data_IF_232592570099
#
_entry.id   IF_232592570099
#
_cell.length_a   1.000
_cell.length_b   1.000
_cell.length_c   1.000
_cell.angle_alpha   90.00
_cell.angle_beta   90.00
_cell.angle_gamma   90.00
#
_symmetry.space_group_name_H-M   'P 1'
#
loop_
_entity.id
_entity.type
_entity.pdbx_description
1 polymer ?
#
# COMPACT_ATOMS: atom_id res chain seq x y z
N UNK A 1 12.94 27.92 -3.15
CA UNK A 1 12.94 28.18 -1.85
C UNK A 1 11.37 27.21 -1.42
N UNK A 2 11.01 27.26 -2.62
CA UNK A 2 9.73 26.35 -3.00
C UNK A 2 9.50 24.66 -2.90
N UNK A 3 10.47 24.27 -3.37
CA UNK A 3 11.24 22.74 -2.98
C UNK A 3 11.67 21.90 -2.20
N UNK A 4 12.27 23.10 -0.81
CA UNK A 4 12.47 22.74 0.70
C UNK A 4 10.97 22.16 0.92
N UNK A 5 9.99 22.85 0.61
CA UNK A 5 8.42 22.61 1.43
C UNK A 5 7.77 21.37 0.75
N UNK A 6 8.67 21.11 -0.64
CA UNK A 6 8.20 19.89 -1.29
C UNK A 6 8.69 18.66 -0.91
N UNK A 7 10.21 19.26 -0.17
CA UNK A 7 11.03 17.61 -0.16
C UNK A 7 10.77 17.39 1.53
N UNK A 8 9.97 18.33 2.18
CA UNK A 8 9.49 18.26 3.34
C UNK A 8 8.59 17.24 3.51
N UNK A 9 7.54 17.14 2.59
CA UNK A 9 6.13 16.97 2.34
C UNK A 9 6.67 15.42 1.47
N UNK A 10 7.65 15.43 0.86
CA UNK A 10 8.20 13.79 0.93
C UNK A 10 8.59 12.76 2.07
N UNK A 11 9.59 13.76 2.56
CA UNK A 11 9.76 13.16 4.08
C UNK A 11 8.92 12.74 4.83
N UNK A 12 7.65 13.61 4.84
CA UNK A 12 6.61 13.23 6.01
C UNK A 12 5.94 11.75 5.51
N UNK A 13 5.57 11.77 4.34
CA UNK A 13 5.63 11.15 3.53
C UNK A 13 6.14 9.28 3.78
N UNK A 14 7.15 9.57 3.89
CA UNK A 14 8.07 8.34 4.27
C UNK A 14 7.91 8.37 5.65
N UNK A 15 8.14 9.06 6.52
CA UNK A 15 7.73 9.03 8.44
C UNK A 15 6.15 8.36 8.25
N UNK A 16 5.03 8.78 7.93
CA UNK A 16 3.85 7.74 7.67
C UNK A 16 4.26 6.32 7.61
N UNK A 17 4.87 5.76 6.85
CA UNK A 17 5.64 4.33 5.99
C UNK A 17 6.21 3.84 7.73
N UNK A 18 6.91 4.64 7.98
CA UNK A 18 7.94 4.14 9.08
C UNK A 18 7.51 4.26 10.28
N UNK A 19 6.07 5.18 10.68
CA UNK A 19 5.43 4.53 11.94
C UNK A 19 4.45 3.20 11.78
N UNK A 20 4.05 3.05 10.76
CA UNK A 20 3.45 1.47 10.78
C UNK A 20 4.70 0.61 10.88
N UNK A 21 5.48 0.33 9.98
CA UNK A 21 6.42 -0.21 10.35
C UNK A 21 8.07 0.57 9.93
N UNK A 22 9.21 0.69 11.06
CA UNK A 22 10.27 1.19 10.41
C UNK A 22 11.35 0.51 9.34
N UNK A 23 11.45 -0.27 9.40
CA UNK A 23 12.00 -1.64 8.49
C UNK A 23 11.16 -1.71 7.17
N UNK A 24 10.31 -1.06 7.14
CA UNK A 24 8.82 -1.37 5.52
C UNK A 24 10.27 -0.76 4.24
N UNK A 25 10.34 -2.02 3.75
CA UNK A 25 10.67 -2.52 2.28
C UNK A 25 9.84 -1.30 1.29
N UNK A 26 11.09 -0.54 0.47
CA UNK A 26 10.74 0.11 -0.49
C UNK A 26 9.38 -0.48 -1.60
N UNK A 27 9.51 -1.45 -1.78
CA UNK A 27 8.83 -2.30 -2.91
C UNK A 27 7.35 -2.48 -1.96
N UNK A 28 7.52 -2.99 -0.70
CA UNK A 28 6.13 -2.76 0.09
C UNK A 28 5.19 -1.67 0.00
N UNK A 29 6.50 -0.05 0.09
CA UNK A 29 5.47 0.69 0.22
C UNK A 29 4.99 1.13 -1.39
N UNK A 30 5.62 0.69 -2.66
CA UNK A 30 5.48 1.29 -4.20
C UNK A 30 4.05 0.17 -4.41
N UNK A 31 3.87 -1.33 -3.38
CA UNK A 31 3.00 -2.15 -4.08
C UNK A 31 1.62 -1.31 -3.19
N UNK A 32 1.77 -0.99 -1.56
CA UNK A 32 0.56 -0.26 -1.53
C UNK A 32 0.09 0.71 -2.40
N UNK A 33 0.79 1.79 -2.78
CA UNK A 33 0.48 2.97 -3.49
C UNK A 33 0.04 2.50 -4.89
N UNK A 34 0.33 1.32 -5.55
CA UNK A 34 -0.21 0.99 -6.49
C UNK A 34 -1.57 0.42 -6.13
N UNK A 35 -2.04 -0.20 -5.56
CA UNK A 35 -3.17 -0.90 -4.81
C UNK A 35 -3.98 0.32 -5.18
N UNK A 36 -3.38 1.57 -3.94
CA UNK A 36 -4.31 2.96 -4.13
C UNK A 36 -4.43 3.45 -5.23
N UNK A 37 -4.15 3.54 -5.98
CA UNK A 37 -3.85 3.85 -7.61
C UNK A 37 -5.02 3.33 -8.14
N UNK A 38 -5.00 1.73 -8.17
CA UNK A 38 -5.76 0.67 -8.92
C UNK A 38 -6.76 -0.01 -8.02
N UNK A 39 -7.54 0.63 -7.22
CA UNK A 39 -8.36 -0.60 -6.38
C UNK A 39 -8.50 -1.27 -7.41
N UNK A 40 -8.57 -2.69 -6.65
CA UNK A 40 -8.83 -4.03 -7.35
C UNK A 40 -8.11 -4.76 -8.58
N UNK A 41 -6.89 -3.79 -8.71
CA UNK A 41 -5.82 -4.19 -9.68
C UNK A 41 -5.29 -6.00 -8.98
N UNK A 42 -5.31 -7.03 -10.47
CA UNK A 42 -4.95 -8.27 -10.06
C UNK A 42 -3.26 -8.45 -9.48
N UNK A 43 -2.87 -9.27 -8.77
CA UNK A 43 -1.70 -9.80 -8.29
C UNK A 43 -0.92 -9.64 -9.62
N UNK A 44 -1.28 -10.06 -10.59
CA UNK A 44 -0.92 -10.57 -12.33
C UNK A 44 -0.01 -8.97 -12.37
N UNK A 45 -1.01 -7.88 -12.67
CA UNK A 45 -0.77 -6.91 -13.12
C UNK A 45 -0.04 -6.15 -12.56
N UNK A 46 -0.11 -6.53 -11.10
CA UNK A 46 1.14 -6.32 -9.74
C UNK A 46 2.20 -6.76 -9.95
N UNK A 47 2.66 -7.57 -10.16
CA UNK A 47 4.01 -8.05 -11.21
C UNK A 47 4.26 -7.64 -12.65
N UNK A 48 3.52 -7.12 -12.87
CA UNK A 48 3.44 -6.86 -14.55
C UNK A 48 4.37 -5.25 -14.44
N UNK A 49 3.66 -4.85 -13.20
CA UNK A 49 3.80 -2.82 -12.98
C UNK A 49 5.40 -2.76 -12.19
N UNK A 50 6.05 -4.01 -11.87
CA UNK A 50 6.88 -3.98 -10.66
C UNK A 50 8.27 -4.62 -11.07
N UNK A 51 8.01 -5.16 -12.53
CA UNK A 51 9.30 -6.49 -12.51
C UNK A 51 9.32 -7.64 -11.44
N UNK A 52 8.58 -7.46 -10.16
CA UNK A 52 8.61 -8.57 -9.23
C UNK A 52 7.94 -9.82 -9.92
N UNK A 53 8.99 -11.01 -8.86
CA UNK A 53 8.31 -12.10 -9.10
C UNK A 53 7.02 -12.45 -8.28
N UNK A 54 6.03 -13.19 -8.97
CA UNK A 54 4.67 -13.57 -7.93
C UNK A 54 4.69 -13.74 -6.49
N UNK A 55 6.01 -14.72 -6.45
CA UNK A 55 6.51 -15.02 -4.96
C UNK A 55 6.69 -13.47 -3.94
N UNK A 56 7.12 -12.47 -5.00
CA UNK A 56 7.39 -11.29 -3.74
C UNK A 56 6.40 -11.18 -3.74
N UNK A 57 5.42 -10.62 -4.74
CA UNK A 57 4.03 -9.78 -4.87
C UNK A 57 3.37 -10.50 -3.73
N UNK A 58 2.97 -11.79 -3.52
CA UNK A 58 2.55 -12.69 -2.52
C UNK A 58 2.93 -12.15 -1.47
N UNK A 59 4.49 -12.35 -0.93
CA UNK A 59 4.78 -11.87 0.45
C UNK A 59 4.72 -11.22 0.99
N UNK A 60 5.01 -9.53 0.09
CA UNK A 60 4.25 -8.33 0.16
C UNK A 60 3.09 -8.09 0.60
N UNK A 61 1.86 -8.63 -0.38
CA UNK A 61 0.65 -8.56 -0.08
C UNK A 61 -0.20 -8.80 1.30
N UNK A 62 0.67 -9.97 1.60
CA UNK A 62 0.39 -10.65 2.52
C UNK A 62 0.71 -9.75 3.70
N UNK A 63 2.04 -9.32 4.38
CA UNK A 63 2.64 -8.58 4.95
C UNK A 63 1.53 -7.46 4.95
N UNK A 64 1.05 -6.62 3.59
CA UNK A 64 0.64 -5.33 3.81
C UNK A 64 -1.07 -5.93 4.32
N UNK A 65 -1.20 -7.37 4.23
CA UNK A 65 -2.85 -7.57 4.82
C UNK A 65 -3.01 -7.83 6.33
N UNK A 66 -3.97 -8.49 6.63
CA UNK A 66 -4.21 -8.99 7.69
C UNK A 66 -3.38 -9.77 8.20
N UNK A 67 -3.00 -10.88 7.65
CA UNK A 67 -2.05 -11.75 7.94
C UNK A 67 -0.92 -11.91 7.44
N UNK A 68 0.19 -12.20 7.24
CA UNK A 68 1.33 -12.86 7.31
C UNK A 68 1.57 -14.51 6.75
N UNK A 69 2.26 -14.64 6.16
CA UNK A 69 2.31 -16.23 5.31
C UNK A 69 3.24 -16.86 6.56
N UNK A 70 3.35 -16.41 7.89
CA UNK A 70 3.82 -17.14 8.82
C UNK A 70 2.70 -16.88 9.79
N UNK A 71 1.40 -16.82 9.66
CA UNK A 71 0.98 -16.50 10.75
C UNK A 71 0.77 -15.09 11.69
N UNK A 72 1.91 -14.06 11.36
CA UNK A 72 2.11 -13.32 12.56
C UNK A 72 1.02 -11.98 12.12
N UNK A 73 0.21 -10.94 12.48
CA UNK A 73 -0.15 -9.82 12.43
C UNK A 73 0.75 -8.79 10.97
N UNK A 74 -0.11 -8.89 10.13
CA UNK A 74 0.13 -7.99 8.95
C UNK A 74 -0.56 -6.06 9.08
N UNK A 75 0.43 -5.35 8.15
CA UNK A 75 -0.01 -4.24 8.54
C UNK A 75 -2.15 -3.69 8.73
N UNK A 76 -2.81 -4.34 7.88
CA UNK A 76 -4.01 -4.88 7.87
C UNK A 76 -4.36 -3.27 6.66
N UNK A 77 -3.77 -3.05 5.90
CA UNK A 77 -3.87 -1.78 4.91
C UNK A 77 -4.42 -2.13 3.73
N UNK A 78 -4.12 -3.38 3.16
CA UNK A 78 -4.93 -4.92 2.15
C UNK A 78 -5.83 -5.90 2.32
N UNK A 79 -6.57 -6.01 1.78
CA UNK A 79 -7.57 -7.14 1.31
C UNK A 79 -6.78 -7.63 -0.22
N UNK A 80 -6.25 -9.20 -0.07
CA UNK A 80 -6.32 -10.14 -1.14
C UNK A 80 -7.98 -10.96 -1.00
N UNK A 81 -8.67 -11.31 -2.38
CA UNK A 81 -9.68 -11.77 -2.66
C UNK A 81 -9.90 -12.64 -4.34
N UNK A 82 -10.78 -13.28 -4.19
CA UNK A 82 -10.90 -14.28 -5.66
C UNK A 82 -11.80 -13.29 -6.83
N UNK A 83 -11.71 -12.74 -7.88
CA UNK A 83 -12.45 -12.60 -8.79
C UNK A 83 -13.91 -12.82 -8.88
N UNK A 84 -14.77 -12.57 -8.57
CA UNK A 84 -15.87 -13.66 -9.10
C UNK A 84 -16.23 -13.76 -10.28
N UNK A 85 -15.50 -13.53 -11.19
CA UNK A 85 -15.91 -13.91 -13.06
C UNK A 85 -14.46 -15.04 -12.91
N UNK A 86 -13.74 -14.95 -12.11
CA UNK A 86 -12.57 -15.84 -12.44
C UNK A 86 -11.86 -15.97 -11.02
N UNK A 87 -11.98 -17.20 -10.65
CA UNK A 87 -11.66 -17.49 -9.08
C UNK A 87 -10.20 -17.81 -9.14
N UNK A 88 -9.19 -17.82 -10.24
CA UNK A 88 -7.83 -18.42 -10.17
C UNK A 88 -6.93 -16.76 -10.09
N UNK A 89 -7.94 -15.96 -10.31
CA UNK A 89 -7.62 -14.14 -10.35
C UNK A 89 -7.72 -14.31 -9.27
N UNK A 90 -6.58 -13.24 -8.43
CA UNK A 90 -6.67 -12.46 -7.16
C UNK A 90 -6.45 -11.28 -7.47
N UNK A 91 -7.50 -10.54 -7.00
CA UNK A 91 -7.70 -8.78 -6.95
C UNK A 91 -7.23 -8.38 -5.41
N UNK A 92 -6.84 -7.02 -5.14
CA UNK A 92 -6.19 -6.68 -4.24
C UNK A 92 -7.14 -5.30 -4.06
N UNK A 93 -7.47 -5.20 -2.87
CA UNK A 93 -7.99 -3.44 -2.26
C UNK A 93 -7.81 -3.22 -0.53
N UNK A 94 -7.63 -1.72 -0.54
CA UNK A 94 -7.62 -1.12 0.54
C UNK A 94 -8.63 -1.89 1.58
N UNK A 95 -8.64 -2.07 2.80
CA UNK A 95 -9.10 -1.82 3.96
C UNK A 95 -9.68 -1.11 4.81
N UNK A 96 -10.05 -0.58 5.49
CA UNK A 96 -10.40 0.55 6.25
C UNK A 96 -9.58 1.38 6.75
N UNK A 97 -8.83 0.33 7.35
CA UNK A 97 -7.12 0.90 8.23
C UNK A 97 -6.21 1.41 6.72
N UNK A 98 -6.40 0.74 5.67
CA UNK A 98 -5.61 1.09 4.58
C UNK A 98 -6.06 2.66 4.03
N UNK A 99 -7.26 2.54 3.66
CA UNK A 99 -7.99 3.85 3.22
C UNK A 99 -7.76 4.69 4.18
N UNK A 100 -7.93 5.08 5.53
CA UNK A 100 -7.66 5.77 6.10
C UNK A 100 -5.68 6.59 6.47
N UNK A 101 -4.91 5.36 6.40
CA UNK A 101 -3.37 5.81 5.84
C UNK A 101 -3.20 6.58 4.19
N UNK A 102 -4.01 6.07 3.41
CA UNK A 102 -3.85 6.96 2.33
C UNK A 102 -4.66 8.19 2.62
N UNK A 103 -5.79 8.55 3.44
CA UNK A 103 -6.09 9.90 3.48
C UNK A 103 -4.88 10.61 4.32
N UNK A 104 -3.88 10.07 5.20
CA UNK A 104 -2.96 10.67 6.29
C UNK A 104 -1.89 11.05 5.29
N UNK A 105 -1.69 10.32 4.28
CA UNK A 105 -0.93 10.33 3.17
C UNK A 105 -1.18 11.84 2.12
N UNK A 106 -2.49 11.74 1.63
CA UNK A 106 -2.68 12.59 1.00
C UNK A 106 -3.14 14.24 1.67
N UNK A 107 -3.41 14.29 3.14
CA UNK A 107 -3.75 15.54 3.52
C UNK A 107 -1.97 16.23 4.03
N UNK A 108 -0.96 14.98 4.30
CA UNK A 108 0.52 15.38 4.31
C UNK A 108 1.19 15.60 2.90
N UNK A 109 0.50 15.52 1.58
CA UNK A 109 0.70 15.79 0.30
C UNK A 109 0.56 17.13 -0.06
N UNK A 110 -0.92 17.10 0.43
CA UNK A 110 -1.67 18.79 -0.43
C UNK A 110 -1.05 19.45 0.74
N UNK A 111 -1.27 19.35 2.12
CA UNK A 111 -0.76 19.74 3.53
C UNK A 111 -2.40 20.88 3.90
N UNK A 112 -3.41 20.21 3.35
CA UNK A 112 -4.91 20.40 3.68
C UNK A 112 -5.09 19.50 4.70
N UNK A 113 -5.39 20.02 5.88
CA UNK A 113 -6.39 19.57 7.53
C UNK A 113 -7.53 19.18 6.49
N UNK A 114 -7.93 18.20 6.40
CA UNK A 114 -9.10 17.31 6.06
C UNK A 114 -10.02 18.23 6.89
N UNK A 115 -11.03 18.81 6.13
CA UNK A 115 -12.60 19.33 6.68
C UNK A 115 -12.88 17.96 7.29
N UNK A 116 -12.98 18.45 8.62
CA UNK A 116 -14.03 17.42 9.46
C UNK A 116 -15.30 17.63 9.19
#
# INVERSE_FOLDING_TARGET
MSDNKNVRRLISIVEEFRKLDPEMQAQTILLFLLVVARPGITMKELAQNTELSSASISRNIAALGETHRGGQPGHNLLRAYEDPLDRRTKRVELTAKGRAVCSSLITVLTGAVAAA
#
